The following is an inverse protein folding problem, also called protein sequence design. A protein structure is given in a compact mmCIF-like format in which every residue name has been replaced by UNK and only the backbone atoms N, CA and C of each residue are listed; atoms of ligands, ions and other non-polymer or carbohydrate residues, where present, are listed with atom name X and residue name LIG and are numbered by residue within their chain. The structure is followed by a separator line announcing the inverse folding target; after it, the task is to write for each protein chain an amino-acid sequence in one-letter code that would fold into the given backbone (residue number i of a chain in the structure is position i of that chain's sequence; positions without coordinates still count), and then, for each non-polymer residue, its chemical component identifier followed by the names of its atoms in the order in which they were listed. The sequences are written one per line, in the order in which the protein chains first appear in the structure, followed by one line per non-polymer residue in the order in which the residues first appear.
data_IF_998564104065
#
_entry.id   IF_998564104065
#
_cell.length_a   1.000
_cell.length_b   1.000
_cell.length_c   1.000
_cell.angle_alpha   90.00
_cell.angle_beta   90.00
_cell.angle_gamma   90.00
#
_symmetry.space_group_name_H-M   'P 1'
#
loop_
_entity.id
_entity.type
_entity.pdbx_description
1 polymer ?
#
# COMPACT_ATOMS: atom_id res chain seq x y z
N UNK A 1 -11.14 -27.78 2.71
CA UNK A 1 -10.15 -26.28 2.32
C UNK A 1 -9.45 -26.54 2.19
N UNK A 2 -8.79 -25.80 0.30
CA UNK A 2 -7.15 -26.26 0.07
C UNK A 2 -6.77 -25.53 0.87
N UNK A 3 -5.11 -25.78 1.53
CA UNK A 3 -4.94 -24.27 2.38
C UNK A 3 -4.10 -24.01 1.22
N UNK A 4 -4.37 -22.33 0.83
CA UNK A 4 -3.58 -22.28 -0.28
C UNK A 4 -2.55 -21.22 0.53
N UNK A 5 -1.14 -21.43 0.26
CA UNK A 5 0.19 -21.15 1.23
C UNK A 5 0.32 -19.78 0.56
N UNK A 6 0.37 -18.36 1.37
CA UNK A 6 0.55 -17.09 0.81
C UNK A 6 2.13 -17.30 0.29
N UNK A 7 2.30 -15.83 0.02
CA UNK A 7 3.58 -15.44 -0.89
C UNK A 7 4.57 -15.35 -0.11
N UNK A 8 4.30 -14.97 1.31
CA UNK A 8 5.91 -14.51 2.30
C UNK A 8 6.01 -16.11 2.65
N UNK A 9 4.75 -16.86 2.89
CA UNK A 9 4.81 -18.58 3.43
C UNK A 9 6.11 -19.29 2.24
N UNK A 10 5.69 -18.92 1.20
CA UNK A 10 6.45 -19.75 0.13
C UNK A 10 7.27 -19.43 -0.34
N UNK A 11 8.21 -17.81 0.24
CA UNK A 11 9.06 -17.33 0.20
C UNK A 11 10.24 -17.68 1.22
N UNK A 12 9.52 -18.17 2.45
CA UNK A 12 10.14 -18.27 3.16
C UNK A 12 10.43 -19.94 3.45
N UNK A 13 9.34 -20.74 3.21
CA UNK A 13 9.73 -22.01 2.76
C UNK A 13 11.02 -22.51 1.29
N UNK A 14 11.02 -21.26 0.41
CA UNK A 14 12.02 -21.62 -0.52
C UNK A 14 13.41 -21.37 0.17
N UNK A 15 13.27 -19.99 1.25
CA UNK A 15 14.73 -19.80 2.02
C UNK A 15 15.15 -21.17 2.78
N UNK A 16 14.25 -21.89 3.62
CA UNK A 16 14.24 -22.69 3.94
C UNK A 16 15.29 -24.10 3.45
N UNK A 17 14.96 -23.86 2.49
CA UNK A 17 15.04 -25.24 1.36
C UNK A 17 16.44 -24.58 0.86
N UNK A 18 16.38 -23.73 0.36
CA UNK A 18 18.27 -23.06 0.02
C UNK A 18 18.95 -22.91 1.21
N UNK A 19 18.85 -23.12 3.13
CA UNK A 19 19.98 -23.45 3.47
C UNK A 19 20.06 -24.54 4.00
N UNK A 20 18.80 -25.11 4.00
CA UNK A 20 18.77 -27.06 4.94
C UNK A 20 19.28 -27.69 3.93
N UNK A 21 18.62 -27.87 2.61
CA UNK A 21 19.15 -28.80 1.70
C UNK A 21 19.66 -28.61 0.43
N UNK A 22 19.95 -27.18 -0.35
CA UNK A 22 20.65 -26.77 -1.51
C UNK A 22 21.92 -26.38 -0.81
N UNK A 23 22.30 -25.94 -0.02
CA UNK A 23 23.61 -25.56 0.53
C UNK A 23 24.42 -26.20 0.60
N UNK A 24 23.81 -27.46 1.71
CA UNK A 24 24.83 -28.42 2.13
C UNK A 24 25.39 -29.60 0.81
N UNK A 25 24.87 -29.57 -0.18
CA UNK A 25 24.71 -30.18 -1.43
C UNK A 25 25.68 -29.59 -2.53
N UNK A 26 26.30 -28.27 -2.42
CA UNK A 26 27.03 -26.91 -2.89
C UNK A 26 28.34 -27.70 -2.71
N UNK A 27 29.12 -28.05 -1.58
CA UNK A 27 29.91 -27.99 -1.04
C UNK A 27 31.49 -28.63 -2.29
N UNK A 28 32.19 -27.40 -2.52
CA UNK A 28 33.66 -27.52 -3.42
C UNK A 28 32.85 -26.59 -4.45
N UNK A 29 32.13 -26.34 -4.80
CA UNK A 29 31.48 -24.68 -5.53
C UNK A 29 31.29 -23.77 -5.16
N UNK A 30 32.59 -22.68 -4.70
CA UNK A 30 32.53 -22.09 -4.14
C UNK A 30 31.57 -21.05 -4.42
N UNK A 31 31.61 -20.43 -6.09
CA UNK A 31 30.64 -19.75 -6.72
C UNK A 31 29.15 -20.17 -6.62
N UNK A 32 28.67 -21.27 -6.81
CA UNK A 32 27.41 -21.50 -6.71
C UNK A 32 26.80 -21.38 -5.53
N UNK A 33 27.72 -21.85 -4.23
CA UNK A 33 27.77 -21.86 -2.89
C UNK A 33 27.31 -20.01 -2.79
N UNK A 34 27.96 -19.45 -2.93
CA UNK A 34 28.19 -17.76 -2.90
C UNK A 34 26.50 -17.37 -3.42
N UNK A 35 26.35 -17.71 -4.98
CA UNK A 35 25.38 -17.23 -5.38
C UNK A 35 23.54 -17.63 -4.55
N UNK A 36 23.91 -18.72 -3.97
CA UNK A 36 22.72 -19.54 -2.99
C UNK A 36 22.59 -18.83 -1.91
N UNK A 37 23.77 -18.23 -0.89
CA UNK A 37 23.58 -17.48 -0.33
C UNK A 37 22.93 -15.99 -0.63
N UNK A 38 23.10 -15.49 -1.84
CA UNK A 38 23.19 -14.24 -2.12
C UNK A 38 21.45 -14.29 -2.08
N UNK A 39 20.96 -14.90 -3.13
CA UNK A 39 19.72 -15.68 -3.71
C UNK A 39 18.37 -15.63 -2.36
N UNK A 40 19.15 -16.15 -0.95
CA UNK A 40 18.78 -16.46 0.21
C UNK A 40 18.57 -15.17 0.96
N UNK A 41 19.86 -14.42 0.73
CA UNK A 41 19.47 -13.18 1.16
C UNK A 41 18.49 -12.36 0.87
N UNK A 42 18.31 -12.10 -0.71
CA UNK A 42 17.90 -11.38 -1.54
C UNK A 42 15.92 -12.11 -1.23
N UNK A 43 15.70 -13.05 -1.20
CA UNK A 43 14.49 -13.50 -0.80
C UNK A 43 13.81 -13.19 0.63
N UNK A 44 14.92 -13.00 1.38
CA UNK A 44 14.40 -12.26 3.29
C UNK A 44 14.07 -10.70 2.77
N UNK A 45 15.14 -10.36 2.16
CA UNK A 45 14.53 -8.90 1.65
C UNK A 45 12.89 -8.74 1.49
N UNK A 46 12.36 -9.53 0.81
CA UNK A 46 11.69 -9.40 -0.49
C UNK A 46 10.36 -10.12 0.49
N UNK A 47 10.78 -11.02 0.88
CA UNK A 47 9.85 -11.47 2.25
C UNK A 47 9.50 -10.45 3.85
N UNK A 48 10.13 -9.79 3.50
CA UNK A 48 9.94 -8.12 4.49
C UNK A 48 9.17 -7.47 4.13
N UNK A 49 9.92 -7.02 2.87
CA UNK A 49 8.60 -5.99 2.06
C UNK A 49 7.53 -6.12 1.36
N UNK A 50 7.17 -7.93 1.28
CA UNK A 50 5.79 -8.00 1.55
C UNK A 50 4.75 -7.49 2.61
N UNK A 51 5.23 -7.64 3.84
CA UNK A 51 4.36 -6.62 5.21
C UNK A 51 4.79 -5.50 4.98
N UNK A 52 5.56 -4.53 4.16
CA UNK A 52 5.94 -3.53 4.43
C UNK A 52 4.44 -2.89 3.19
N UNK A 53 4.34 -3.64 2.51
CA UNK A 53 2.65 -3.38 1.61
C UNK A 53 2.64 -2.09 2.36
N UNK A 54 2.86 -0.82 2.66
CA UNK A 54 2.12 0.29 3.44
C UNK A 54 0.95 1.04 2.95
N UNK A 55 0.61 0.61 1.46
CA UNK A 55 -0.52 0.60 0.92
C UNK A 55 -2.32 0.11 1.58
N UNK A 56 -1.98 -1.08 2.52
CA UNK A 56 -2.58 -1.66 3.15
C UNK A 56 -3.09 -1.12 4.23
N UNK A 57 -2.18 -0.26 4.98
CA UNK A 57 -2.21 0.49 6.32
C UNK A 57 -2.67 1.62 6.27
N UNK A 58 -1.70 2.43 5.26
CA UNK A 58 -3.08 3.91 4.67
C UNK A 58 -4.24 3.40 4.12
N UNK A 59 -4.64 2.13 3.54
CA UNK A 59 -5.98 1.96 3.46
C UNK A 59 -7.02 2.24 4.86
N UNK A 60 -6.40 1.36 5.57
CA UNK A 60 -7.54 0.98 6.61
C UNK A 60 -7.63 2.13 7.79
N UNK A 61 -6.47 3.34 7.34
CA UNK A 61 -6.95 4.53 8.30
C UNK A 61 -7.80 5.45 7.46
N UNK A 62 -7.30 5.41 5.98
CA UNK A 62 -8.50 6.47 5.52
C UNK A 62 -10.23 5.66 5.55
N UNK A 63 -10.31 4.33 5.41
CA UNK A 63 -11.40 3.81 5.99
C UNK A 63 -12.14 4.24 7.23
N UNK A 64 -11.28 3.91 8.02
CA UNK A 64 -11.67 3.94 9.31
C UNK A 64 -12.08 5.73 10.02
N UNK A 65 -11.16 6.54 9.23
CA UNK A 65 -11.01 8.02 9.12
C UNK A 65 -12.97 8.52 8.45
N UNK A 66 -13.63 7.62 8.17
CA UNK A 66 -14.68 7.90 7.55
C UNK A 66 -14.91 8.96 6.86
N UNK A 67 -14.41 9.95 6.41
CA UNK A 67 -14.33 11.37 5.78
C UNK A 67 -15.38 11.51 4.94
N UNK A 68 -16.56 10.37 4.49
CA UNK A 68 -17.72 10.79 3.59
C UNK A 68 -16.92 11.51 2.48
N UNK A 69 -15.69 10.82 1.76
CA UNK A 69 -15.11 11.62 0.62
C UNK A 69 -16.16 12.04 -0.56
N UNK A 70 -16.62 10.51 -0.75
CA UNK A 70 -17.39 10.45 -2.08
C UNK A 70 -18.10 9.14 -2.07
N UNK A 71 -19.34 8.79 -2.62
CA UNK A 71 -20.26 7.87 -2.71
C UNK A 71 -19.22 6.49 -3.10
N UNK A 72 -18.14 6.42 -3.69
CA UNK A 72 -16.96 5.26 -3.71
C UNK A 72 -16.92 4.36 -2.24
N UNK A 73 -17.24 5.20 -1.16
CA UNK A 73 -17.04 4.73 0.08
C UNK A 73 -17.92 3.57 0.33
N UNK A 74 -18.81 3.86 -0.16
CA UNK A 74 -20.65 3.48 -0.13
C UNK A 74 -20.48 2.41 -0.81
N UNK A 75 -20.14 2.26 -2.21
CA UNK A 75 -19.85 1.35 -3.40
C UNK A 75 -18.93 0.39 -3.20
N UNK A 76 -18.10 0.75 -1.92
CA UNK A 76 -16.58 -0.35 -1.94
C UNK A 76 -16.54 -0.87 -0.32
N UNK A 77 -17.75 -1.49 0.21
CA UNK A 77 -17.08 -1.29 1.68
C UNK A 77 -16.19 -2.83 1.32
N UNK A 78 -15.53 -2.54 2.59
CA UNK A 78 -13.65 -3.41 3.00
C UNK A 78 -14.16 -4.42 2.19
N UNK A 79 -15.09 -5.30 2.41
CA UNK A 79 -15.68 -7.27 2.06
C UNK A 79 -15.35 -7.14 0.45
N UNK A 80 -15.84 -6.24 -0.12
CA UNK A 80 -15.70 -6.10 -1.49
C UNK A 80 -14.39 -5.74 -2.04
N UNK A 81 -13.62 -4.55 -1.67
CA UNK A 81 -12.56 -4.33 -2.09
C UNK A 81 -11.99 -5.18 -1.50
N UNK A 82 -11.55 -5.99 -0.53
CA UNK A 82 -10.46 -6.82 -0.59
C UNK A 82 -10.70 -8.19 -1.64
N UNK A 83 -11.98 -8.53 -2.02
CA UNK A 83 -11.88 -9.51 -2.96
C UNK A 83 -11.46 -8.94 -4.44
N UNK A 84 -11.54 -8.14 -4.58
CA UNK A 84 -10.97 -7.22 -5.88
C UNK A 84 -9.34 -7.71 -6.27
N UNK A 85 -9.27 -8.06 -7.27
CA UNK A 85 -7.86 -8.14 -8.21
C UNK A 85 -6.71 -6.69 -7.77
N UNK A 86 -5.60 -7.37 -8.05
CA UNK A 86 -4.33 -5.85 -7.87
C UNK A 86 -4.84 -4.80 -8.50
N UNK A 87 -5.29 -5.40 -10.48
CA UNK A 87 -5.51 -4.37 -11.42
C UNK A 87 -6.70 -3.59 -11.30
N UNK A 88 -7.83 -4.08 -10.39
CA UNK A 88 -8.97 -3.67 -9.93
C UNK A 88 -8.87 -2.72 -8.87
N UNK A 89 -8.23 -3.09 -7.93
CA UNK A 89 -7.55 -2.33 -6.50
C UNK A 89 -7.25 -0.93 -6.72
N UNK A 90 -6.41 -1.06 -7.99
CA UNK A 90 -5.53 0.14 -8.34
C UNK A 90 -6.05 1.02 -9.16
N UNK A 91 -7.00 0.76 -10.05
CA UNK A 91 -8.09 1.20 -10.74
C UNK A 91 -9.23 1.79 -10.04
N UNK A 92 -9.69 1.41 -8.88
CA UNK A 92 -10.68 2.06 -7.83
C UNK A 92 -10.11 3.14 -7.40
N UNK A 93 -8.57 2.78 -6.44
CA UNK A 93 -7.66 3.72 -6.20
C UNK A 93 -7.72 4.84 -6.97
N UNK A 94 -7.34 5.17 -8.08
CA UNK A 94 -7.11 5.73 -8.70
C UNK A 94 -8.20 6.75 -8.97
N UNK A 95 -9.43 6.36 -9.22
CA UNK A 95 -10.24 7.22 -9.64
C UNK A 95 -10.95 7.88 -8.32
N UNK A 96 -11.11 7.05 -7.12
CA UNK A 96 -11.20 7.77 -5.93
C UNK A 96 -10.30 9.21 -5.67
N UNK A 97 -9.12 9.07 -6.13
CA UNK A 97 -7.76 9.94 -6.12
C UNK A 97 -8.60 11.13 -6.93
N UNK A 98 -8.74 10.90 -8.02
CA UNK A 98 -9.62 11.95 -9.11
C UNK A 98 -10.56 12.42 -8.44
N UNK A 99 -11.51 11.73 -8.06
CA UNK A 99 -12.78 12.20 -7.64
C UNK A 99 -12.28 13.28 -6.59
N UNK A 100 -11.80 12.65 -5.54
CA UNK A 100 -11.10 13.39 -4.29
C UNK A 100 -10.28 15.05 -4.47
N UNK A 101 -9.50 14.52 -5.95
CA UNK A 101 -9.09 15.77 -6.55
C UNK A 101 -9.57 17.16 -6.81
N UNK A 102 -10.89 16.48 -7.17
CA UNK A 102 -12.16 17.05 -8.01
C UNK A 102 -12.57 17.92 -6.67
N UNK A 103 -13.23 17.08 -6.08
CA UNK A 103 -14.19 17.52 -4.83
C UNK A 103 -12.97 18.84 -4.47
N UNK A 104 -12.21 18.92 -3.84
CA UNK A 104 -11.32 19.40 -3.07
C UNK A 104 -10.88 21.09 -4.19
N UNK A 105 -10.76 20.73 -5.14
CA UNK A 105 -10.64 21.94 -6.57
C UNK A 105 -12.32 22.85 -6.62
N UNK A 106 -13.05 21.70 -6.45
CA UNK A 106 -14.82 22.22 -6.83
C UNK A 106 -15.42 23.05 -5.64
N UNK A 107 -14.49 22.56 -4.26
CA UNK A 107 -14.85 23.01 -3.20
C UNK A 107 -14.65 24.81 -3.03
N UNK A 108 -13.07 24.59 -3.24
CA UNK A 108 -12.58 26.38 -3.37
C UNK A 108 -13.62 26.69 -4.38
N UNK A 109 -14.17 26.44 -4.83
CA UNK A 109 -15.09 27.29 -5.98
C UNK A 109 -16.84 27.60 -5.13
N UNK A 110 -17.27 26.51 -4.85
CA UNK A 110 -18.14 26.38 -4.46
C UNK A 110 -18.01 27.19 -2.60
N UNK A 111 -16.95 27.29 -1.88
CA UNK A 111 -16.60 28.50 -0.96
C UNK A 111 -17.34 29.85 -1.04
N UNK A 112 -17.93 29.64 -2.38
CA UNK A 112 -18.47 31.77 -2.05
C UNK A 112 -20.02 31.27 -2.31
N UNK A 113 -20.76 30.22 -2.42
CA UNK A 113 -21.96 30.07 -2.15
C UNK A 113 -22.58 29.36 -1.45
N UNK A 114 -23.05 29.95 -0.48
CA UNK A 114 -24.24 28.79 0.86
C UNK A 114 -24.99 28.10 0.19
N UNK A 115 -24.39 26.10 0.58
CA UNK A 115 -25.32 25.52 1.16
C UNK A 115 -24.72 24.35 1.46
N UNK A 116 -25.14 23.74 2.37
CA UNK A 116 -25.31 22.49 3.28
C UNK A 116 -24.89 21.46 2.43
N UNK A 117 -23.90 21.24 1.75
CA UNK A 117 -23.70 19.66 1.64
C UNK A 117 -22.23 19.52 1.65
N UNK A 118 -21.64 18.38 2.67
CA UNK A 118 -20.66 17.74 2.93
C UNK A 118 -19.75 18.68 2.85
N UNK A 119 -19.52 19.32 3.94
CA UNK A 119 -18.11 20.05 3.81
C UNK A 119 -17.00 19.61 4.39
N UNK A 120 -16.13 19.15 3.30
CA UNK A 120 -14.65 18.34 3.84
C UNK A 120 -14.08 20.19 4.30
N UNK A 121 -12.97 19.92 5.07
CA UNK A 121 -12.23 20.65 5.65
C UNK A 121 -11.04 20.94 5.34
N UNK A 122 -10.86 21.63 3.99
CA UNK A 122 -9.19 21.53 3.59
C UNK A 122 -8.87 22.69 3.82
N UNK A 123 -9.36 23.99 5.32
CA UNK A 123 -8.36 24.36 6.23
C UNK A 123 -7.07 23.55 6.41
N UNK A 124 -5.49 24.53 6.41
CA UNK A 124 -4.79 24.41 6.90
C UNK A 124 -4.91 23.79 8.27
N UNK A 125 -4.75 22.47 8.53
CA UNK A 125 -4.82 21.59 9.72
C UNK A 125 -6.17 21.03 9.48
N UNK A 126 -7.33 20.95 8.70
CA UNK A 126 -8.32 20.23 8.71
C UNK A 126 -8.28 18.59 8.36
N UNK A 127 -9.03 17.49 8.72
CA UNK A 127 -8.70 16.34 8.92
C UNK A 127 -8.28 15.63 7.29
N UNK A 128 -8.72 15.97 6.19
CA UNK A 128 -8.76 16.13 4.94
C UNK A 128 -7.13 16.86 4.41
N UNK A 129 -7.31 18.06 5.05
CA UNK A 129 -5.37 18.55 4.49
C UNK A 129 -4.48 17.26 5.09
N UNK A 130 -4.44 17.18 6.36
CA UNK A 130 -3.78 15.92 7.15
C UNK A 130 -3.16 14.84 6.36
N UNK A 131 -4.82 14.21 5.74
CA UNK A 131 -4.31 13.12 5.18
C UNK A 131 -3.61 12.92 4.01
N UNK A 132 -3.81 14.11 3.08
CA UNK A 132 -3.08 14.53 2.05
C UNK A 132 -1.86 15.08 2.08
N UNK A 133 -1.43 15.56 3.39
CA UNK A 133 -0.01 15.67 3.72
C UNK A 133 0.66 14.52 3.91
N UNK A 134 -0.18 13.88 4.54
CA UNK A 134 0.45 12.81 4.69
C UNK A 134 0.82 11.66 4.03
N UNK A 135 0.33 11.01 3.01
CA UNK A 135 0.12 10.54 1.52
C UNK A 135 1.38 11.33 0.70
N UNK A 136 1.19 12.86 1.26
CA UNK A 136 2.08 12.82 -0.19
C UNK A 136 3.38 12.75 0.35
N UNK A 137 4.01 13.27 1.81
CA UNK A 137 5.04 12.86 2.04
C UNK A 137 5.46 11.50 2.31
N UNK A 138 4.61 10.32 2.29
CA UNK A 138 4.98 8.95 2.58
C UNK A 138 5.61 8.73 0.63
N UNK A 139 4.79 9.41 -0.36
CA UNK A 139 5.13 9.34 -1.65
C UNK A 139 6.16 10.18 -2.13
N UNK A 140 6.70 10.80 -1.18
CA UNK A 140 7.90 12.18 -1.47
C UNK A 140 9.04 11.12 -1.01
N UNK A 141 8.58 10.37 0.12
CA UNK A 141 9.79 10.01 1.26
C UNK A 141 10.27 8.48 0.39
N UNK A 142 9.08 7.97 -0.59
CA UNK A 142 9.63 6.64 -1.44
C UNK A 142 10.96 7.42 -2.44
N UNK A 143 10.53 8.30 -3.03
CA UNK A 143 11.06 8.62 -4.07
C UNK A 143 12.29 9.92 -4.21
N UNK A 144 12.42 10.47 -2.57
CA UNK A 144 13.52 11.50 -2.25
C UNK A 144 13.71 11.08 -1.00
N UNK A 145 15.26 10.73 -0.68
CA UNK A 145 15.22 9.89 0.57
C UNK A 145 15.00 11.41 1.91
N UNK A 146 15.43 12.61 1.09
CA UNK A 146 14.89 14.02 1.41
C UNK A 146 13.85 14.40 3.06
N UNK A 147 12.78 13.24 2.59
CA UNK A 147 11.44 13.02 3.14
C UNK A 147 11.45 12.36 4.03
N UNK A 148 12.67 11.42 4.21
CA UNK A 148 12.42 10.31 5.55
C UNK A 148 12.54 10.69 6.98
N UNK A 149 13.14 12.20 7.14
CA UNK A 149 12.73 12.66 8.43
C UNK A 149 11.44 13.01 9.08
#
# INVERSE_FOLDING_TARGET
MQYRPDAKELLSTIQEFMMKELLPKLEGDDLLSYKTLVSWNMLGVIAREFENSEYTKSWLEILDSKLLLSDLETKYPMDIFQKLTKKERSQVLYEWNQQLAKTIRNQNEISKTNDTEIRLDPSPKGKVWNLVKSQLKENLSVSNPRFQT
#
